data_IF_170026677195
#
_entry.id   IF_170026677195
#
_cell.length_a   1.000
_cell.length_b   1.000
_cell.length_c   1.000
_cell.angle_alpha   90.00
_cell.angle_beta   90.00
_cell.angle_gamma   90.00
#
_symmetry.space_group_name_H-M   'P 1'
#
loop_
_entity.id
_entity.type
_entity.pdbx_description
1 polymer ?
#
# COMPACT_ATOMS: atom_id res chain seq x y z
N UNK A 1 -13.66 31.17 9.33
CA UNK A 1 -13.54 30.17 7.83
C UNK A 1 -13.35 28.75 8.06
N UNK A 2 -13.83 27.79 8.15
CA UNK A 2 -13.25 26.32 8.82
C UNK A 2 -13.62 25.84 6.91
N UNK A 3 -14.02 26.38 6.22
CA UNK A 3 -14.00 25.78 4.81
C UNK A 3 -12.61 25.19 4.41
N UNK A 4 -12.17 26.17 4.00
CA UNK A 4 -10.46 25.70 3.70
C UNK A 4 -9.68 24.59 3.81
N UNK A 5 -9.61 24.51 5.43
CA UNK A 5 -8.87 23.58 5.97
C UNK A 5 -9.59 21.97 5.77
N UNK A 6 -11.10 22.05 5.45
CA UNK A 6 -11.17 20.96 5.26
C UNK A 6 -10.92 20.39 4.19
N UNK A 7 -11.01 21.33 2.92
CA UNK A 7 -10.39 20.72 1.27
C UNK A 7 -9.53 20.65 1.47
N UNK A 8 -8.48 21.06 1.87
CA UNK A 8 -6.77 20.69 2.04
C UNK A 8 -6.69 18.97 2.52
N UNK A 9 -7.66 18.71 3.83
CA UNK A 9 -7.55 17.73 4.18
C UNK A 9 -7.83 16.37 3.32
N UNK A 10 -9.26 16.64 2.39
CA UNK A 10 -9.60 15.76 1.45
C UNK A 10 -9.01 15.51 0.72
N UNK A 11 -7.99 16.33 -0.34
CA UNK A 11 -7.06 16.41 -1.51
C UNK A 11 -5.91 16.06 -1.12
N UNK A 12 -5.37 15.86 0.42
CA UNK A 12 -4.29 14.97 0.92
C UNK A 12 -4.61 13.87 1.19
N UNK A 13 -5.88 13.35 1.57
CA UNK A 13 -6.32 12.31 1.80
C UNK A 13 -6.81 11.02 0.02
N UNK A 14 -7.22 11.70 -0.75
CA UNK A 14 -7.47 11.64 -2.24
C UNK A 14 -5.81 11.55 -3.15
N UNK A 15 -4.82 12.07 -2.28
CA UNK A 15 -3.65 12.21 -3.07
C UNK A 15 -2.94 10.56 -2.13
N UNK A 16 -3.14 10.45 -1.13
CA UNK A 16 -2.28 9.31 -0.44
C UNK A 16 -3.19 8.07 -0.87
N UNK A 17 -5.01 8.30 -1.69
CA UNK A 17 -5.41 7.10 -1.85
C UNK A 17 -5.07 6.72 -3.14
N UNK A 18 -5.03 7.82 -4.22
CA UNK A 18 -4.12 7.82 -5.73
C UNK A 18 -2.57 7.09 -5.28
N UNK A 19 -1.80 7.62 -4.51
CA UNK A 19 -0.76 7.05 -4.41
C UNK A 19 -0.28 5.26 -3.88
N UNK A 20 -1.59 5.48 -3.06
CA UNK A 20 -1.51 3.49 -2.44
C UNK A 20 -2.11 2.65 -3.70
N UNK A 21 -2.97 3.50 -4.58
CA UNK A 21 -3.68 2.73 -5.51
C UNK A 21 -2.57 2.22 -6.85
N UNK A 22 -1.82 3.30 -7.18
CA UNK A 22 -0.49 3.35 -8.03
C UNK A 22 0.28 2.21 -7.59
N UNK A 23 1.02 2.38 -5.99
CA UNK A 23 1.69 1.71 -5.69
C UNK A 23 1.63 -0.40 -5.69
N UNK A 24 0.34 0.06 -5.79
CA UNK A 24 -0.24 -1.63 -5.95
C UNK A 24 -0.37 -2.11 -7.39
N UNK A 25 -0.85 -1.65 -8.12
CA UNK A 25 -0.73 -1.21 -9.46
C UNK A 25 0.75 -2.02 -9.81
N UNK A 26 1.65 -1.46 -9.73
CA UNK A 26 3.16 -1.16 -9.55
C UNK A 26 3.56 -3.12 -9.31
N UNK A 27 3.30 -2.83 -7.72
CA UNK A 27 3.50 -4.32 -7.05
C UNK A 27 2.95 -5.47 -7.67
N UNK A 28 2.13 -5.08 -8.20
CA UNK A 28 1.14 -6.46 -9.32
C UNK A 28 2.01 -6.63 -10.52
N UNK A 29 2.17 -5.52 -11.08
CA UNK A 29 3.01 -5.83 -12.52
C UNK A 29 4.80 -6.34 -11.89
N UNK A 30 4.80 -6.31 -10.63
CA UNK A 30 6.47 -6.80 -10.88
C UNK A 30 5.96 -8.53 -10.07
N UNK A 31 4.88 -8.65 -9.14
CA UNK A 31 4.62 -9.84 -8.74
C UNK A 31 4.29 -11.08 -10.11
N UNK A 32 3.60 -10.37 -11.44
CA UNK A 32 3.94 -11.24 -12.70
C UNK A 32 5.09 -11.55 -13.34
N UNK A 33 6.30 -11.13 -12.91
CA UNK A 33 7.63 -11.37 -13.01
C UNK A 33 8.07 -12.29 -11.96
N UNK A 34 7.86 -11.97 -10.71
CA UNK A 34 8.66 -12.38 -9.46
C UNK A 34 7.20 -12.75 -8.59
N UNK A 35 6.72 -14.10 -8.02
CA UNK A 35 5.51 -14.20 -7.49
C UNK A 35 5.80 -14.12 -5.92
N UNK A 36 7.02 -13.83 -5.39
CA UNK A 36 7.69 -13.76 -3.87
C UNK A 36 8.00 -11.98 -3.92
N UNK A 37 7.77 -11.53 -4.88
CA UNK A 37 7.99 -9.92 -4.84
C UNK A 37 6.62 -9.26 -3.51
N UNK A 38 5.53 -9.53 -3.85
CA UNK A 38 5.08 -8.84 -2.86
C UNK A 38 4.87 -9.03 -1.42
N UNK A 39 5.14 -10.43 -0.69
CA UNK A 39 5.97 -10.72 0.16
C UNK A 39 6.94 -9.99 1.41
N UNK A 40 8.34 -9.74 0.06
CA UNK A 40 9.38 -8.58 0.16
C UNK A 40 9.21 -7.69 0.35
N UNK A 41 8.08 -6.98 -0.61
CA UNK A 41 7.57 -5.46 -0.46
C UNK A 41 6.67 -5.29 0.85
N UNK A 42 6.09 -6.48 1.33
CA UNK A 42 5.20 -6.28 2.88
C UNK A 42 6.20 -6.32 3.67
N UNK A 43 7.50 -6.97 3.93
CA UNK A 43 8.09 -6.84 5.28
C UNK A 43 8.52 -5.62 4.77
N UNK A 44 9.10 -4.96 3.76
CA UNK A 44 9.79 -3.61 3.34
C UNK A 44 8.89 -2.49 4.24
N UNK A 45 7.99 -2.70 3.77
CA UNK A 45 6.71 -1.55 4.09
C UNK A 45 6.09 -1.48 5.44
N UNK A 46 6.11 -2.73 6.22
CA UNK A 46 6.23 -2.85 7.76
C UNK A 46 7.26 -2.17 8.69
N UNK A 47 8.40 -2.43 8.04
CA UNK A 47 9.61 -1.85 8.31
C UNK A 47 9.63 -0.15 8.23
N UNK A 48 9.39 0.10 7.19
CA UNK A 48 8.72 1.40 6.30
C UNK A 48 8.47 2.13 7.63
N UNK A 49 7.23 1.58 7.30
CA UNK A 49 6.10 1.94 8.17
C UNK A 49 6.27 2.33 10.02
N UNK A 50 6.74 1.29 10.74
CA UNK A 50 7.39 1.45 12.31
C UNK A 50 8.79 2.99 11.98
N UNK A 51 9.12 3.07 11.18
CA UNK A 51 10.03 3.89 11.37
C UNK A 51 9.65 5.36 10.96
N UNK A 52 8.77 5.74 10.05
CA UNK A 52 7.45 6.80 10.23
C UNK A 52 6.64 6.87 11.12
N UNK A 53 5.88 6.14 12.06
CA UNK A 53 5.52 6.32 12.86
C UNK A 53 6.28 6.95 14.44
N UNK A 54 7.50 6.09 14.37
CA UNK A 54 8.51 6.79 15.24
C UNK A 54 8.68 7.83 14.64
N UNK A 55 9.21 8.45 13.70
CA UNK A 55 9.19 9.88 12.88
C UNK A 55 7.79 10.74 13.56
N UNK A 56 6.58 10.40 13.97
CA UNK A 56 5.19 10.66 13.90
C UNK A 56 5.39 11.34 12.66
N UNK A 57 4.87 10.79 11.56
CA UNK A 57 4.32 10.64 10.49
C UNK A 57 3.53 10.01 9.79
N UNK A 58 2.86 10.58 10.13
CA UNK A 58 1.33 9.61 10.58
C UNK A 58 0.79 9.37 9.65
N UNK A 59 0.07 10.23 8.45
CA UNK A 59 0.20 10.29 7.05
C UNK A 59 0.85 8.82 6.60
N UNK A 60 2.01 8.89 6.62
CA UNK A 60 2.89 8.48 5.68
C UNK A 60 3.31 7.04 5.97
N UNK A 61 3.08 7.02 7.62
CA UNK A 61 2.89 5.51 7.90
C UNK A 61 1.74 4.99 7.46
N UNK A 62 0.44 5.96 7.42
CA UNK A 62 -0.61 5.12 6.97
C UNK A 62 -1.08 4.59 5.63
N UNK A 63 -0.10 5.54 4.45
CA UNK A 63 -0.28 4.98 3.67
C UNK A 63 0.63 3.79 3.25
N UNK A 64 1.68 3.57 3.93
CA UNK A 64 2.39 2.36 4.25
C UNK A 64 1.98 1.26 4.90
N UNK A 65 0.74 1.36 5.53
CA UNK A 65 -0.34 0.39 6.22
C UNK A 65 -1.47 -0.06 5.55
N UNK A 66 -1.90 0.79 4.73
CA UNK A 66 -2.87 0.35 3.79
C UNK A 66 -2.35 -0.26 2.12
N UNK A 67 -1.10 0.11 2.38
CA UNK A 67 0.01 -0.88 0.84
C UNK A 67 0.30 -1.85 1.54
N UNK A 68 0.55 -1.96 2.12
CA UNK A 68 1.39 -3.39 2.79
C UNK A 68 0.51 -4.58 3.70
N UNK A 69 -1.23 -4.18 3.96
CA UNK A 69 -2.48 -4.66 4.26
C UNK A 69 -2.65 -4.87 2.25
N UNK A 70 -2.34 -4.14 1.49
CA UNK A 70 -3.15 -4.80 0.34
C UNK A 70 -1.83 -5.88 -0.25
N UNK A 71 -0.91 -5.62 -0.21
CA UNK A 71 0.13 -6.73 -0.61
C UNK A 71 -0.05 -8.21 0.08
N UNK A 72 -0.75 -8.61 1.31
CA UNK A 72 -1.55 -9.89 1.73
C UNK A 72 -2.93 -10.01 0.96
N UNK A 73 -3.31 -9.35 0.28
CA UNK A 73 -4.81 -9.56 -0.35
C UNK A 73 -4.91 -10.79 -1.52
N UNK A 74 -5.17 -11.54 -1.55
CA UNK A 74 -5.17 -13.21 -2.26
C UNK A 74 -5.58 -13.28 -3.63
N UNK A 75 -6.57 -11.63 -3.55
CA UNK A 75 -7.56 -11.73 -5.01
C UNK A 75 -6.49 -10.65 -5.77
N UNK A 76 -5.62 -9.79 -5.04
CA UNK A 76 -4.76 -9.10 -5.79
C UNK A 76 -2.98 -9.49 -6.17
N UNK A 77 -3.03 -10.52 -5.62
CA UNK A 77 -1.75 -11.19 -5.57
C UNK A 77 -1.65 -12.74 -5.16
N UNK A 78 -2.13 -13.65 -6.17
CA UNK A 78 -2.44 -15.02 -6.20
C UNK A 78 -1.42 -15.57 -6.20
N UNK A 79 -1.18 -16.76 -5.20
CA UNK A 79 -0.53 -18.15 -4.98
C UNK A 79 -0.04 -19.24 -6.41
N UNK A 80 0.73 -19.55 -6.88
CA UNK A 80 0.81 -20.57 -7.71
C UNK A 80 -0.13 -21.56 -7.59
N UNK A 81 -0.36 -21.89 -6.18
CA UNK A 81 -1.10 -22.78 -6.00
C UNK A 81 -2.92 -22.91 -6.02
N UNK A 82 -3.09 -21.44 -6.09
CA UNK A 82 -4.67 -20.70 -6.27
C UNK A 82 -5.13 -21.00 -7.73
N UNK A 83 -3.81 -20.72 -8.40
CA UNK A 83 -4.00 -20.75 -10.22
C UNK A 83 -4.52 -22.11 -10.71
N UNK A 84 -4.22 -22.99 -10.29
CA UNK A 84 -4.57 -24.38 -10.49
C UNK A 84 -5.94 -25.50 -10.10
N UNK A 85 -6.53 -24.49 -9.40
CA UNK A 85 -7.74 -24.47 -8.54
C UNK A 85 -8.79 -24.15 -9.53
N UNK A 86 -9.12 -23.77 -10.54
CA UNK A 86 -10.21 -23.26 -11.76
C UNK A 86 -9.84 -24.26 -13.01
#
# INVERSE_FOLDING_TARGET
MPDMAATRAELREETAEAVCEIAICIAQAIHDLDPEAHRRMNFAAGKAYNRLLGEQRDLAADILYRFGRALMDTDLFPEPEDADAG
#
